data_IF_653952147260
#
_entry.id   IF_653952147260
#
_cell.length_a   1.000
_cell.length_b   1.000
_cell.length_c   1.000
_cell.angle_alpha   90.00
_cell.angle_beta   90.00
_cell.angle_gamma   90.00
#
_symmetry.space_group_name_H-M   'P 1'
#
loop_
_entity.id
_entity.type
_entity.pdbx_description
1 polymer ?
#
# COMPACT_ATOMS: atom_id res chain seq x y z
N UNK A 1 12.01 16.41 6.44
CA UNK A 1 10.86 16.33 7.31
C UNK A 1 11.00 15.35 8.46
N UNK A 2 11.12 15.57 9.40
CA UNK A 2 10.85 14.65 10.74
C UNK A 2 9.79 14.91 11.24
N UNK A 3 8.87 14.09 11.40
CA UNK A 3 7.32 14.23 12.00
C UNK A 3 7.12 12.99 12.89
N UNK A 4 8.51 12.36 13.48
CA UNK A 4 7.86 11.24 14.41
C UNK A 4 7.20 10.94 15.22
N UNK A 5 6.84 12.50 15.74
CA UNK A 5 5.64 12.49 16.97
C UNK A 5 4.85 13.44 16.64
N UNK A 6 4.79 13.88 15.34
CA UNK A 6 3.29 14.73 14.75
C UNK A 6 2.20 13.22 14.95
N UNK A 7 1.08 13.74 15.37
CA UNK A 7 -0.40 12.83 14.72
C UNK A 7 -1.60 14.15 14.10
N UNK A 8 -1.90 13.29 13.31
CA UNK A 8 -3.12 14.13 12.78
C UNK A 8 -4.46 13.21 12.62
N UNK A 9 -5.67 13.84 13.29
CA UNK A 9 -6.43 13.07 14.07
C UNK A 9 -7.65 13.79 13.42
N UNK A 10 -8.48 12.95 13.00
CA UNK A 10 -9.97 14.01 12.23
C UNK A 10 -9.90 15.21 11.75
N UNK A 11 -8.11 15.43 10.88
CA UNK A 11 -8.11 16.57 10.56
C UNK A 11 -8.90 17.14 8.80
N UNK A 12 -8.57 16.83 7.96
CA UNK A 12 -9.66 16.88 6.57
C UNK A 12 -9.39 15.35 6.19
N UNK A 13 -10.00 15.45 4.43
CA UNK A 13 -9.72 14.52 3.59
C UNK A 13 -8.18 14.41 3.13
N UNK A 14 -7.11 15.85 3.29
CA UNK A 14 -5.66 16.22 2.47
C UNK A 14 -5.41 16.10 4.20
N UNK A 15 -4.93 15.66 4.95
CA UNK A 15 -3.80 16.46 6.11
C UNK A 15 -2.77 16.45 5.91
N UNK A 16 -2.15 15.65 5.49
CA UNK A 16 -0.57 15.96 4.77
C UNK A 16 -0.56 16.23 3.23
N UNK A 17 -0.10 16.98 3.25
CA UNK A 17 0.58 17.17 1.33
C UNK A 17 1.51 18.08 1.63
N UNK A 18 3.01 17.28 0.94
CA UNK A 18 4.36 17.98 0.63
C UNK A 18 4.65 18.05 -0.83
N UNK A 19 4.50 19.22 -1.19
CA UNK A 19 4.49 19.75 -2.46
C UNK A 19 6.20 20.52 -2.31
N UNK A 20 6.35 19.99 -3.61
CA UNK A 20 7.51 21.13 -4.14
C UNK A 20 9.51 20.27 -3.51
N UNK A 21 10.73 20.85 -3.90
CA UNK A 21 11.32 20.17 -4.01
C UNK A 21 12.26 19.18 -4.61
N UNK A 22 13.62 19.16 -4.71
CA UNK A 22 14.12 17.82 -5.26
C UNK A 22 14.44 17.08 -3.60
N UNK A 23 14.57 15.68 -3.99
CA UNK A 23 15.47 15.09 -3.26
C UNK A 23 14.70 15.02 -1.92
N UNK A 24 13.00 15.10 -1.64
CA UNK A 24 12.19 14.94 -0.43
C UNK A 24 12.28 13.78 0.39
N UNK A 25 12.80 14.06 1.76
CA UNK A 25 12.56 12.60 2.61
C UNK A 25 11.75 13.41 3.78
N UNK A 26 10.36 12.38 3.92
CA UNK A 26 9.74 12.63 4.97
C UNK A 26 9.69 11.07 5.68
N UNK A 27 10.15 11.38 7.33
CA UNK A 27 10.12 9.90 8.31
C UNK A 27 9.11 10.85 9.49
N UNK A 28 8.38 9.29 9.50
CA UNK A 28 7.57 9.52 10.91
C UNK A 28 5.91 9.97 10.69
N UNK A 29 5.16 10.25 11.34
CA UNK A 29 3.91 10.51 11.27
C UNK A 29 2.94 9.86 11.66
N UNK A 30 1.51 10.14 12.06
CA UNK A 30 0.76 9.24 12.12
C UNK A 30 -0.60 9.94 11.62
N UNK A 31 -1.83 9.45 11.08
CA UNK A 31 -2.62 9.98 10.57
C UNK A 31 -3.87 8.70 11.26
N UNK A 32 -4.65 9.64 11.40
CA UNK A 32 -6.21 8.90 11.80
C UNK A 32 -7.48 9.19 11.65
N UNK A 33 -8.35 8.74 10.66
CA UNK A 33 -8.90 8.97 10.37
C UNK A 33 -10.47 8.67 11.16
N UNK A 34 -11.38 9.01 11.70
CA UNK A 34 -12.47 8.87 12.21
C UNK A 34 -13.95 8.48 11.48
N UNK A 35 -13.49 8.68 10.25
CA UNK A 35 -14.79 8.19 9.26
C UNK A 35 -15.53 7.43 9.42
N UNK A 36 -16.77 7.20 9.75
CA UNK A 36 -17.87 6.03 10.02
C UNK A 36 -17.51 4.71 8.97
N UNK A 37 -18.17 3.78 9.21
CA UNK A 37 -17.43 2.07 8.57
C UNK A 37 -18.45 2.11 7.41
N UNK A 38 -19.59 3.06 7.63
CA UNK A 38 -20.81 3.47 6.52
C UNK A 38 -20.77 4.63 5.93
N UNK A 39 -19.62 5.05 5.74
CA UNK A 39 -19.19 5.94 4.86
C UNK A 39 -19.04 5.33 2.99
N UNK A 40 -19.75 5.74 2.27
CA UNK A 40 -19.58 4.97 1.02
C UNK A 40 -18.05 4.96 0.25
N UNK A 41 -18.14 4.20 -0.98
CA UNK A 41 -16.79 4.22 -1.66
C UNK A 41 -16.34 5.74 -2.21
N UNK A 42 -17.98 6.24 -3.03
CA UNK A 42 -17.41 7.90 -3.66
C UNK A 42 -16.85 8.55 -2.85
N UNK A 43 -17.10 8.45 -1.40
CA UNK A 43 -16.62 9.86 -0.38
C UNK A 43 -15.32 9.60 0.14
N UNK A 44 -14.96 8.15 0.07
CA UNK A 44 -13.29 7.33 0.61
C UNK A 44 -12.58 7.63 -0.34
N UNK A 45 -12.65 7.45 -1.25
CA UNK A 45 -11.84 7.80 -2.51
C UNK A 45 -11.59 8.76 -3.05
N UNK A 46 -12.21 9.84 -1.88
CA UNK A 46 -11.73 10.92 -2.64
C UNK A 46 -10.85 11.58 -1.05
N UNK A 47 -10.40 11.00 -0.11
CA UNK A 47 -9.15 10.58 0.82
C UNK A 47 -8.37 10.54 0.68
N UNK A 48 -7.06 10.72 1.55
CA UNK A 48 -5.89 10.28 0.63
C UNK A 48 -4.78 11.21 1.69
N UNK A 49 -4.55 9.77 3.14
CA UNK A 49 -3.43 10.62 4.11
C UNK A 49 -2.62 11.13 3.90
N UNK A 50 -1.29 10.64 3.35
CA UNK A 50 -0.51 11.10 2.81
C UNK A 50 -0.15 11.71 1.19
N UNK A 51 0.12 12.88 0.61
CA UNK A 51 0.03 13.03 -0.54
C UNK A 51 1.60 13.83 -0.83
N UNK A 52 2.31 12.90 -1.98
CA UNK A 52 3.52 13.47 -2.23
C UNK A 52 3.85 14.06 -3.66
N UNK A 53 3.66 15.31 -3.79
CA UNK A 53 3.88 16.00 -4.74
C UNK A 53 5.03 16.87 -5.19
N UNK A 54 5.94 15.85 -5.32
CA UNK A 54 7.84 16.19 -4.81
C UNK A 54 7.89 16.57 -6.52
N UNK A 55 9.51 16.37 -6.75
CA UNK A 55 10.31 17.02 -7.67
C UNK A 55 11.25 15.86 -7.99
N UNK A 56 10.88 14.91 -8.48
CA UNK A 56 13.10 13.78 -8.63
C UNK A 56 12.52 12.64 -7.30
N UNK A 57 13.80 12.48 -6.60
CA UNK A 57 13.66 11.04 -5.73
C UNK A 57 12.70 12.19 -4.28
N UNK A 58 11.75 11.20 -4.33
CA UNK A 58 11.06 11.14 -2.28
C UNK A 58 11.10 9.45 -1.46
N UNK A 59 11.99 9.91 -0.47
CA UNK A 59 12.02 9.05 0.53
C UNK A 59 10.64 9.60 1.72
N UNK A 60 10.08 8.13 1.73
CA UNK A 60 9.26 8.41 3.02
C UNK A 60 9.13 7.17 3.97
N UNK A 61 9.31 7.39 4.75
CA UNK A 61 9.76 6.03 5.67
C UNK A 61 8.79 6.52 7.43
N UNK A 62 8.41 5.06 8.05
CA UNK A 62 8.24 4.79 9.56
C UNK A 62 6.65 5.76 9.44
N UNK A 63 5.88 6.10 8.66
CA UNK A 63 4.58 6.98 8.67
C UNK A 63 3.72 5.59 9.35
N UNK A 64 2.67 6.03 9.59
CA UNK A 64 1.34 4.61 10.02
C UNK A 64 -0.42 5.92 9.50
N UNK A 65 -1.02 5.11 8.91
CA UNK A 65 -2.27 5.50 8.83
C UNK A 65 -3.18 4.46 8.82
N UNK A 66 -4.65 5.30 9.27
CA UNK A 66 -5.21 4.31 9.84
C UNK A 66 -6.69 4.91 8.97
N UNK A 67 -7.71 4.49 8.61
CA UNK A 67 -8.97 4.57 7.96
C UNK A 67 -8.95 5.92 7.27
N UNK A 68 -8.64 5.45 6.05
CA UNK A 68 -8.60 6.49 4.59
C UNK A 68 -8.87 6.62 3.30
N UNK A 69 -9.22 7.05 2.62
CA UNK A 69 -9.58 6.01 1.36
C UNK A 69 -8.32 5.48 0.73
N UNK A 70 -7.31 6.59 0.24
CA UNK A 70 -6.02 6.63 0.14
C UNK A 70 -4.71 6.42 1.36
N UNK A 71 -3.77 5.63 1.20
CA UNK A 71 -2.75 5.43 2.60
C UNK A 71 -1.71 6.59 1.80
N UNK A 72 -0.99 6.36 1.08
CA UNK A 72 -0.24 7.23 0.37
C UNK A 72 -0.12 7.40 -0.91
N UNK A 73 -0.18 8.76 -1.76
CA UNK A 73 -0.28 9.12 -3.36
C UNK A 73 0.75 9.79 -3.44
N UNK A 74 1.56 9.11 -4.22
CA UNK A 74 2.69 9.75 -4.87
C UNK A 74 1.53 10.72 -6.72
N UNK A 75 2.02 12.19 -6.42
CA UNK A 75 0.92 12.38 -7.47
C UNK A 75 1.85 14.16 -8.06
N UNK A 76 1.39 14.36 -9.12
CA UNK A 76 1.85 15.66 -10.19
C UNK A 76 3.57 15.28 -9.91
N UNK A 77 4.11 14.62 -11.53
CA UNK A 77 5.47 14.86 -11.39
C UNK A 77 5.73 14.08 -12.76
N UNK A 78 6.94 13.67 -13.32
CA UNK A 78 7.09 13.56 -14.22
C UNK A 78 7.76 11.49 -14.03
N UNK A 79 7.69 11.22 -15.04
CA UNK A 79 7.58 9.77 -15.46
C UNK A 79 9.12 9.29 -15.19
N UNK A 80 10.41 10.47 -15.12
CA UNK A 80 11.85 9.61 -14.37
C UNK A 80 11.59 9.81 -13.10
N UNK A 81 10.65 10.23 -12.28
CA UNK A 81 10.90 10.45 -10.76
C UNK A 81 10.74 9.01 -10.11
N UNK A 82 11.10 8.91 -8.87
CA UNK A 82 10.86 8.10 -8.16
C UNK A 82 10.54 8.32 -6.43
N UNK A 83 9.68 6.92 -5.91
CA UNK A 83 10.02 7.47 -5.04
C UNK A 83 10.39 5.65 -3.70
N UNK A 84 10.33 5.70 -2.66
CA UNK A 84 10.74 4.73 -1.31
C UNK A 84 9.93 5.31 -0.39
N UNK A 85 9.34 3.90 -0.18
CA UNK A 85 8.38 3.73 0.98
C UNK A 85 8.88 2.36 1.59
N UNK A 86 9.50 3.07 3.20
CA UNK A 86 9.95 2.12 4.03
C UNK A 86 9.21 1.99 5.37
N UNK A 87 9.56 1.23 6.14
CA UNK A 87 8.92 0.67 7.55
C UNK A 87 7.23 1.49 7.85
N UNK A 88 6.55 1.17 6.41
CA UNK A 88 5.37 2.41 6.48
C UNK A 88 4.06 1.03 7.29
N UNK A 89 3.07 1.40 8.03
CA UNK A 89 2.64 0.86 8.78
C UNK A 89 0.83 1.53 8.55
N UNK A 90 -0.27 0.71 7.62
CA UNK A 90 -1.31 1.14 7.65
C UNK A 90 -2.38 -0.17 7.48
N UNK A 91 -3.23 0.60 7.87
CA UNK A 91 -4.67 -0.17 8.08
C UNK A 91 -5.84 -0.03 7.76
N UNK A 92 -7.17 -0.42 7.48
CA UNK A 92 -8.40 0.03 6.99
C UNK A 92 -8.24 0.79 5.85
N UNK A 93 -7.49 0.29 5.12
CA UNK A 93 -7.46 1.95 3.78
C UNK A 93 -8.43 1.41 2.75
N UNK A 94 -8.97 2.47 2.23
CA UNK A 94 -10.61 2.20 2.02
C UNK A 94 -10.79 2.02 0.05
N UNK A 95 -9.29 3.11 -0.46
CA UNK A 95 -9.34 2.54 -1.89
C UNK A 95 -8.33 2.15 -1.98
N UNK A 96 -6.61 3.17 -2.11
CA UNK A 96 -5.67 2.42 -2.80
C UNK A 96 -5.01 2.58 -1.52
N UNK A 97 -4.02 1.64 -1.04
CA UNK A 97 -2.86 1.28 0.55
C UNK A 97 -1.62 2.60 -0.45
N UNK A 98 -1.45 2.13 -1.86
CA UNK A 98 -0.16 3.19 -2.47
C UNK A 98 -0.81 3.42 -3.47
N UNK A 99 -0.86 4.65 -4.44
CA UNK A 99 -1.45 5.32 -5.34
C UNK A 99 -0.09 5.65 -6.39
N UNK A 100 0.11 5.55 -7.29
CA UNK A 100 1.01 5.88 -8.41
C UNK A 100 0.55 5.98 -9.79
N UNK A 101 -0.69 7.26 -10.36
CA UNK A 101 -0.97 7.26 -11.41
C UNK A 101 -0.15 7.88 -12.47
N UNK A 102 1.08 8.68 -12.05
CA UNK A 102 1.92 9.08 -12.60
C UNK A 102 3.21 7.86 -12.89
N UNK A 103 3.20 6.82 -12.51
CA UNK A 103 4.00 6.08 -13.37
C UNK A 103 5.45 5.92 -12.41
N UNK A 104 6.06 6.11 -11.25
CA UNK A 104 7.23 6.61 -10.83
C UNK A 104 7.53 5.05 -10.97
N UNK A 105 9.13 4.81 -10.80
CA UNK A 105 9.67 3.80 -10.20
C UNK A 105 9.54 4.34 -8.92
N UNK A 106 9.87 2.81 -8.19
CA UNK A 106 9.10 2.72 -6.61
C UNK A 106 10.09 1.73 -6.29
N UNK A 107 10.34 1.80 -4.85
CA UNK A 107 10.19 0.50 -3.75
C UNK A 107 9.80 0.51 -2.82
N UNK A 108 9.20 -0.08 -2.08
CA UNK A 108 8.25 -0.31 -1.26
C UNK A 108 9.20 -1.16 -0.16
N UNK A 109 9.31 -1.69 0.67
CA UNK A 109 9.87 -2.20 1.51
C UNK A 109 10.26 -2.04 3.12
N UNK A 110 10.09 -3.36 3.88
CA UNK A 110 9.98 -3.79 5.11
C UNK A 110 8.55 -2.84 6.07
N UNK A 111 7.94 -2.94 4.89
CA UNK A 111 6.40 -2.64 5.11
C UNK A 111 5.16 -3.76 5.64
N UNK A 112 4.03 -2.84 6.32
CA UNK A 112 3.17 -3.56 6.88
C UNK A 112 1.43 -3.00 6.73
N UNK A 113 0.67 -3.09 4.99
CA UNK A 113 -0.21 -2.34 5.17
C UNK A 113 -1.68 -3.91 5.46
N UNK A 114 -1.58 -3.58 6.41
CA UNK A 114 -3.20 -5.01 7.43
C UNK A 114 -4.31 -4.66 7.32
N UNK A 115 -4.82 -4.48 5.63
CA UNK A 115 -6.15 -4.03 5.05
C UNK A 115 -6.27 -2.81 4.44
N UNK A 116 -5.93 -3.19 2.84
CA UNK A 116 -6.09 -2.16 2.13
C UNK A 116 -7.27 -3.12 1.01
N UNK A 117 -8.22 -2.23 0.37
CA UNK A 117 -9.11 -2.66 -0.20
C UNK A 117 -8.31 -2.47 -1.57
N UNK A 118 -7.73 -1.97 -2.22
CA UNK A 118 -6.79 -1.99 -3.10
C UNK A 118 -5.04 -2.03 -2.33
N UNK A 119 -4.28 -3.05 -3.03
CA UNK A 119 -2.89 -2.83 -2.04
C UNK A 119 -2.28 -1.77 -3.07
N UNK A 120 -1.89 -2.17 -4.60
CA UNK A 120 -1.33 -0.72 -5.03
C UNK A 120 -1.81 -0.77 -6.35
N UNK A 121 -1.79 0.70 -6.57
CA UNK A 121 -2.37 1.02 -7.83
C UNK A 121 -1.53 1.94 -8.80
N UNK A 122 -1.73 1.95 -10.12
CA UNK A 122 -0.69 2.48 -10.92
C UNK A 122 -1.46 2.24 -12.65
N UNK A 123 -2.53 3.42 -12.55
CA UNK A 123 -3.59 3.77 -14.03
C UNK A 123 -3.25 5.10 -14.61
N UNK A 124 -2.67 5.16 -15.41
CA UNK A 124 -2.48 6.17 -16.35
C UNK A 124 -3.19 6.38 -16.91
N UNK A 125 -4.11 8.04 -16.89
CA UNK A 125 -5.14 8.42 -17.59
C UNK A 125 -4.63 9.93 -18.10
N UNK A 126 -5.55 10.34 -18.30
CA UNK A 126 -5.63 11.73 -19.25
C UNK A 126 -5.50 12.89 -18.20
N UNK A 127 -5.77 13.07 -17.10
CA UNK A 127 -5.44 13.78 -15.51
C UNK A 127 -4.48 13.55 -15.20
N UNK A 128 -3.99 12.46 -15.12
CA UNK A 128 -2.18 11.75 -14.30
C UNK A 128 -1.43 12.62 -15.19
N UNK A 129 -1.98 13.15 -17.26
CA UNK A 129 -1.15 13.20 -17.74
C UNK A 129 -0.66 12.52 -18.93
N UNK A 130 -1.35 10.95 -19.01
CA UNK A 130 -1.15 10.07 -19.57
C UNK A 130 0.20 9.42 -19.70
N UNK A 131 0.84 9.59 -18.80
CA UNK A 131 2.11 8.87 -18.38
C UNK A 131 2.42 7.36 -18.59
N UNK A 132 3.62 7.79 -19.90
CA UNK A 132 3.85 5.60 -19.73
C UNK A 132 5.11 5.39 -18.93
N UNK A 133 4.89 4.57 -18.03
CA UNK A 133 5.73 3.83 -16.85
C UNK A 133 5.93 2.42 -17.31
N UNK A 134 5.45 2.41 -18.79
CA UNK A 134 5.96 0.87 -18.70
C UNK A 134 7.70 0.05 -18.57
N UNK A 135 8.72 1.13 -18.80
CA UNK A 135 10.20 0.76 -18.65
C UNK A 135 10.25 0.96 -17.26
N UNK A 136 9.53 1.53 -16.11
CA UNK A 136 9.61 1.99 -14.63
C UNK A 136 9.36 0.59 -14.45
N UNK A 137 10.12 0.43 -12.86
CA UNK A 137 10.06 -0.77 -11.90
C UNK A 137 9.67 -0.34 -10.67
N UNK A 138 8.57 -1.33 -10.20
CA UNK A 138 8.52 -1.09 -8.78
C UNK A 138 8.78 -2.58 -8.11
N UNK A 139 9.50 -2.06 -7.21
CA UNK A 139 10.09 -3.22 -6.49
C UNK A 139 9.83 -3.07 -4.99
N UNK A 140 8.97 -4.39 -4.82
CA UNK A 140 8.26 -4.42 -3.42
C UNK A 140 8.54 -5.71 -2.71
N UNK A 141 9.61 -5.60 -1.47
CA UNK A 141 10.63 -6.62 -1.09
C UNK A 141 10.05 -6.31 0.61
N UNK A 142 10.14 -7.82 1.24
CA UNK A 142 10.20 -7.89 2.43
C UNK A 142 9.08 -7.04 3.35
N UNK A 143 7.79 -7.45 2.71
CA UNK A 143 6.96 -6.23 3.17
C UNK A 143 5.66 -7.40 3.31
N UNK A 144 4.38 -7.18 3.95
CA UNK A 144 3.56 -7.41 4.24
C UNK A 144 2.31 -6.98 4.42
N UNK A 145 1.23 -7.83 2.99
CA UNK A 145 0.25 -6.90 2.58
C UNK A 145 -0.99 -7.87 2.63
N UNK A 146 -2.06 -7.30 3.67
CA UNK A 146 -3.29 -8.00 3.08
C UNK A 146 -4.77 -7.03 2.49
N UNK A 147 -5.39 -7.22 1.68
CA UNK A 147 -6.78 -7.05 1.38
C UNK A 147 -7.32 -7.41 2.16
N UNK A 148 -8.37 -6.55 2.67
CA UNK A 148 -9.51 -6.31 3.86
C UNK A 148 -10.96 -6.10 2.53
N UNK A 149 -11.90 -7.15 3.18
CA UNK A 149 -13.34 -7.05 2.56
C UNK A 149 -13.86 -5.54 2.84
N UNK A 150 -14.84 -5.27 2.31
CA UNK A 150 -15.22 -3.83 2.50
C UNK A 150 -16.76 -3.78 2.64
N UNK A 151 -17.87 -3.37 3.84
CA UNK A 151 -19.29 -3.35 2.86
C UNK A 151 -19.20 -2.51 1.81
N UNK A 152 -18.20 -0.83 1.88
CA UNK A 152 -18.86 -0.05 1.12
C UNK A 152 -17.77 -0.35 -0.29
N UNK A 153 -18.04 -1.03 -1.15
CA UNK A 153 -17.17 -1.58 -2.54
C UNK A 153 -17.42 -0.35 -3.33
N UNK A 154 -16.44 -0.49 -4.53
CA UNK A 154 -16.33 0.11 -5.34
C UNK A 154 -17.21 -0.87 -6.62
N UNK A 155 -18.56 -0.42 -6.71
CA UNK A 155 -19.52 -0.97 -7.66
C UNK A 155 -19.70 -2.57 -6.96
N UNK A 156 -20.94 -2.27 -7.13
CA UNK A 156 -21.40 -4.09 -6.62
C UNK A 156 -21.04 -5.08 -7.84
N UNK A 157 -20.38 -6.30 -7.66
CA UNK A 157 -20.22 -7.18 -8.59
C UNK A 157 -19.87 -8.53 -7.81
N UNK A 158 -21.32 -8.75 -6.90
CA UNK A 158 -21.84 -9.97 -6.50
C UNK A 158 -20.85 -10.05 -5.11
N UNK A 159 -20.07 -9.59 -4.99
CA UNK A 159 -18.93 -9.58 -3.59
C UNK A 159 -18.95 -8.63 -2.67
N UNK A 160 -19.95 -8.69 -1.80
CA UNK A 160 -20.15 -7.59 -0.75
C UNK A 160 -20.24 -8.52 1.13
N UNK A 161 -19.05 -8.24 1.97
CA UNK A 161 -18.29 -7.12 1.48
C UNK A 161 -17.13 -7.50 0.70
N UNK A 162 -16.30 -6.78 0.06
CA UNK A 162 -15.60 -6.59 -1.06
C UNK A 162 -14.04 -5.94 -1.05
N UNK A 163 -13.35 -5.96 -1.63
CA UNK A 163 -11.99 -5.78 -2.11
C UNK A 163 -11.65 -5.49 -3.56
N UNK A 164 -10.52 -4.99 -3.73
CA UNK A 164 -10.01 -4.46 -4.90
C UNK A 164 -8.83 -5.53 -5.19
N UNK A 165 -7.95 -5.19 -6.11
CA UNK A 165 -7.16 -6.18 -6.42
C UNK A 165 -5.60 -6.15 -5.47
N UNK A 166 -4.61 -6.81 -5.60
CA UNK A 166 -2.92 -6.20 -5.33
C UNK A 166 -2.90 -5.16 -6.23
N UNK A 167 -3.22 -5.19 -7.52
CA UNK A 167 -2.30 -4.67 -8.36
C UNK A 167 -3.55 -3.93 -9.30
N UNK A 168 -4.13 -2.77 -8.99
CA UNK A 168 -5.09 -2.19 -10.04
C UNK A 168 -4.07 -1.12 -11.18
N UNK A 169 -3.93 -2.48 -12.40
CA UNK A 169 -3.08 -1.78 -13.19
C UNK A 169 -3.98 -1.32 -14.36
N UNK A 170 -3.46 -0.24 -15.88
CA UNK A 170 -4.25 -0.27 -16.64
C UNK A 170 -4.04 -1.44 -17.80
N UNK A 171 -5.86 -2.08 -17.79
CA UNK A 171 -6.19 -3.61 -18.92
C UNK A 171 -5.56 -3.19 -19.97
N UNK A 172 -5.85 -2.16 -20.61
CA UNK A 172 -5.48 -2.07 -21.61
C UNK A 172 -4.55 -0.72 -22.39
N UNK A 173 -3.46 -0.74 -23.59
CA UNK A 173 -2.28 -0.03 -23.75
C UNK A 173 -1.20 0.11 -22.42
N UNK A 174 -1.25 -0.97 -21.37
CA UNK A 174 -0.89 -0.80 -20.17
C UNK A 174 0.31 0.18 -20.00
N UNK A 175 0.69 1.05 -19.89
CA UNK A 175 1.83 2.16 -19.54
C UNK A 175 2.39 1.88 -17.79
N UNK A 176 1.26 0.87 -17.26
CA UNK A 176 1.90 1.06 -15.72
C UNK A 176 3.65 0.37 -15.80
N UNK A 177 4.15 0.74 -14.28
CA UNK A 177 5.03 0.15 -14.29
C UNK A 177 5.37 -1.05 -13.88
N UNK A 178 6.17 -1.96 -14.56
CA UNK A 178 6.76 -3.62 -14.00
C UNK A 178 7.15 -3.54 -12.99
N UNK A 179 6.62 -5.21 -12.25
CA UNK A 179 7.17 -5.32 -10.86
C UNK A 179 8.12 -6.58 -10.88
N UNK A 180 8.73 -6.47 -9.73
CA UNK A 180 9.84 -6.83 -8.82
C UNK A 180 9.72 -7.39 -7.83
N UNK A 181 9.35 -8.51 -7.08
CA UNK A 181 8.61 -8.99 -6.35
C UNK A 181 9.31 -9.75 -5.05
N UNK A 182 10.11 -9.80 -4.11
CA UNK A 182 11.02 -10.48 -3.19
C UNK A 182 10.66 -10.53 -1.83
N UNK A 183 10.52 -12.14 -1.42
CA UNK A 183 10.44 -12.17 0.09
C UNK A 183 9.26 -11.45 0.81
N UNK A 184 7.86 -10.92 -0.19
CA UNK A 184 6.41 -10.46 0.50
C UNK A 184 5.53 -11.94 1.23
N UNK A 185 4.77 -11.14 1.94
CA UNK A 185 4.06 -12.17 2.61
C UNK A 185 2.88 -11.25 1.80
N UNK A 186 1.71 -12.00 1.18
CA UNK A 186 0.21 -11.41 1.00
C UNK A 186 -0.67 -12.29 1.81
N UNK A 187 -2.17 -11.70 2.01
CA UNK A 187 -2.91 -12.33 2.44
C UNK A 187 -4.33 -11.90 1.93
N UNK A 188 -5.25 -12.79 1.29
CA UNK A 188 -6.67 -12.57 1.09
C UNK A 188 -7.12 -13.31 1.67
N UNK A 189 -8.57 -13.24 1.82
CA UNK A 189 -9.60 -14.00 2.00
C UNK A 189 -10.52 -14.87 1.50
N UNK A 190 -10.80 -13.84 0.06
CA UNK A 190 -12.07 -13.70 -0.74
C UNK A 190 -11.31 -13.54 -2.21
N UNK A 191 -11.91 -14.10 -3.45
CA UNK A 191 -11.77 -13.62 -4.40
C UNK A 191 -12.12 -12.01 -4.37
N UNK A 192 -11.45 -11.22 -5.22
CA UNK A 192 -11.16 -10.09 -5.85
C UNK A 192 -12.73 -9.73 -6.06
N UNK A 193 -13.43 -8.30 -5.64
CA UNK A 193 -14.24 -7.52 -6.84
C UNK A 193 -13.61 -6.68 -7.44
N UNK A 194 -12.94 -7.13 -8.34
CA UNK A 194 -12.48 -6.21 -9.24
C UNK A 194 -12.30 -6.79 -10.59
N UNK A 195 -12.60 -6.01 -11.58
CA UNK A 195 -11.68 -6.98 -12.87
C UNK A 195 -10.65 -7.55 -13.16
N UNK A 196 -9.43 -7.20 -11.95
CA UNK A 196 -8.07 -6.87 -12.03
C UNK A 196 -7.58 -8.54 -11.62
N UNK A 197 -8.38 -9.08 -11.06
CA UNK A 197 -8.38 -10.24 -10.27
C UNK A 197 -7.27 -10.01 -8.80
N UNK A 198 -6.90 -11.22 -8.44
CA UNK A 198 -5.83 -11.74 -7.53
C UNK A 198 -4.51 -11.80 -8.01
N UNK A 199 -4.24 -12.16 -9.48
CA UNK A 199 -3.30 -12.16 -10.04
C UNK A 199 -2.21 -11.50 -10.43
N UNK A 200 -1.26 -11.47 -10.98
CA UNK A 200 -0.34 -10.35 -11.40
C UNK A 200 -0.71 -9.58 -12.57
N UNK A 201 -0.41 -8.26 -12.88
CA UNK A 201 -0.63 -7.29 -14.15
C UNK A 201 -0.06 -8.66 -15.46
N UNK A 202 -0.74 -8.69 -16.78
CA UNK A 202 -0.01 -9.61 -17.40
C UNK A 202 1.07 -9.00 -18.04
N UNK A 203 2.21 -9.86 -18.46
CA UNK A 203 3.76 -9.50 -18.59
C UNK A 203 4.34 -8.21 -17.60
N UNK A 204 3.88 -7.85 -16.54
CA UNK A 204 4.78 -7.36 -15.86
C UNK A 204 5.93 -7.41 -14.63
N UNK A 205 5.71 -8.90 -15.02
CA UNK A 205 6.68 -9.05 -13.99
C UNK A 205 8.07 -9.62 -14.19
N UNK A 206 9.21 -8.72 -13.69
CA UNK A 206 10.19 -8.66 -14.62
C UNK A 206 11.47 -9.40 -13.54
N UNK A 207 10.96 -9.78 -12.31
CA UNK A 207 11.78 -10.59 -11.15
C UNK A 207 11.31 -11.18 -10.45
N UNK A 208 11.39 -12.28 -9.53
CA UNK A 208 10.20 -12.64 -8.20
C UNK A 208 11.42 -13.73 -7.58
N UNK A 209 11.53 -13.62 -6.06
CA UNK A 209 11.79 -14.63 -5.26
C UNK A 209 10.99 -14.87 -4.04
N UNK A 210 10.60 -15.98 -3.44
CA UNK A 210 10.21 -16.65 -2.46
C UNK A 210 9.29 -15.36 -1.59
N UNK A 211 8.09 -15.20 -2.53
CA UNK A 211 6.79 -14.58 -2.30
C UNK A 211 5.81 -15.85 -1.58
N UNK A 212 4.89 -15.68 -0.80
CA UNK A 212 4.00 -15.99 -0.17
C UNK A 212 3.25 -15.56 -0.26
N UNK A 213 1.69 -16.40 -1.00
CA UNK A 213 0.03 -15.77 -0.62
C UNK A 213 -0.15 -16.63 0.47
N UNK A 214 -1.24 -16.01 1.71
CA UNK A 214 -2.01 -17.14 2.39
C UNK A 214 -3.39 -16.69 1.71
N UNK A 215 -3.49 -17.60 1.55
CA UNK A 215 -5.09 -17.80 0.79
C UNK A 215 -5.92 -18.47 1.86
N UNK A 216 -6.79 -17.92 2.20
CA UNK A 216 -8.15 -17.96 3.56
C UNK A 216 -9.13 -18.26 3.05
N UNK A 217 -9.33 -17.61 1.76
CA UNK A 217 -10.90 -17.84 1.33
C UNK A 217 -11.48 -19.72 0.15
N UNK A 218 -12.13 -19.76 -0.20
CA UNK A 218 -12.78 -20.88 -0.39
C UNK A 218 -12.19 -21.60 -1.41
N UNK A 219 -12.21 -22.78 -1.53
CA UNK A 219 -11.20 -23.64 -2.74
C UNK A 219 -10.34 -23.60 -2.89
N UNK A 220 -9.84 -23.23 -4.38
CA UNK A 220 -8.20 -23.05 -4.96
C UNK A 220 -8.19 -21.55 -4.96
N UNK A 221 -6.71 -20.96 -4.83
CA UNK A 221 -6.58 -19.92 -5.09
C UNK A 221 -7.01 -19.49 -6.62
N UNK A 222 -7.63 -18.13 -6.65
CA UNK A 222 -9.00 -18.03 -8.15
C UNK A 222 -7.84 -17.45 -9.42
N UNK A 223 -6.41 -17.19 -8.95
CA UNK A 223 -5.71 -16.99 -10.17
C UNK A 223 -4.40 -17.03 -9.97
N UNK A 224 -3.54 -17.16 -11.69
CA UNK A 224 -2.72 -17.71 -12.21
C UNK A 224 -1.61 -16.70 -11.31
N UNK A 225 -0.58 -17.56 -10.63
CA UNK A 225 0.56 -17.02 -9.91
C UNK A 225 1.64 -18.30 -10.24
N UNK A 226 2.80 -17.59 -10.78
CA UNK A 226 3.93 -18.28 -11.08
C UNK A 226 4.71 -19.37 -9.81
N UNK A 227 4.79 -20.43 -10.05
CA UNK A 227 5.24 -21.14 -8.85
C UNK A 227 7.29 -20.87 -8.94
N UNK A 228 7.10 -20.30 -10.35
CA UNK A 228 8.82 -20.63 -10.79
C UNK A 228 9.14 -19.01 -11.88
N UNK A 229 10.21 -18.29 -11.76
CA UNK A 229 10.61 -17.32 -12.42
C UNK A 229 11.81 -17.09 -12.71
N UNK A 230 12.39 -17.44 -13.93
CA UNK A 230 13.86 -17.78 -14.58
C UNK A 230 14.46 -18.75 -13.50
N UNK A 231 14.18 -19.66 -13.26
CA UNK A 231 14.38 -21.19 -12.66
C UNK A 231 14.51 -20.39 -11.01
N UNK A 232 13.95 -19.10 -10.41
CA UNK A 232 13.68 -18.95 -8.86
C UNK A 232 12.61 -19.36 -8.73
N UNK A 233 12.02 -20.21 -7.45
CA UNK A 233 11.14 -20.22 -6.57
C UNK A 233 10.55 -18.67 -6.24
N UNK A 234 9.01 -18.54 -6.85
CA UNK A 234 8.75 -16.87 -7.04
C UNK A 234 7.41 -16.64 -6.09
N UNK A 235 6.31 -17.83 -6.46
CA UNK A 235 5.22 -17.60 -5.39
C UNK A 235 5.01 -19.23 -4.57
N UNK A 236 4.25 -19.29 -3.83
CA UNK A 236 3.95 -20.15 -3.02
C UNK A 236 2.51 -19.82 -1.97
N UNK A 237 1.70 -20.69 -2.47
CA UNK A 237 0.86 -20.55 -1.53
C UNK A 237 0.14 -21.64 -0.74
N UNK A 238 0.08 -20.83 0.57
CA UNK A 238 -0.63 -21.76 1.72
C UNK A 238 -1.72 -21.15 2.58
N UNK A 239 -2.77 -22.16 2.85
CA UNK A 239 -3.91 -21.71 3.53
C UNK A 239 -3.84 -21.34 4.94
N UNK A 240 -2.38 -21.22 5.40
CA UNK A 240 -2.18 -21.53 7.28
C UNK A 240 -1.99 -20.19 7.62
N UNK A 241 -2.89 -19.58 8.06
CA UNK A 241 -3.01 -18.48 8.75
C UNK A 241 -1.93 -17.88 9.73
N UNK A 242 -1.07 -18.84 10.52
CA UNK A 242 -0.40 -18.48 11.19
C UNK A 242 0.69 -18.18 10.70
N UNK A 243 1.08 -18.40 9.52
CA UNK A 243 2.24 -17.89 8.97
C UNK A 243 1.76 -16.23 8.67
N UNK A 244 0.79 -15.66 8.36
CA UNK A 244 0.56 -14.21 8.32
C UNK A 244 1.34 -13.61 9.85
N UNK A 245 0.08 -14.24 11.18
CA UNK A 245 -0.08 -13.75 12.20
C UNK A 245 1.12 -13.67 12.62
N UNK A 246 1.92 -14.95 12.85
CA UNK A 246 3.84 -14.63 13.01
C UNK A 246 4.32 -13.49 12.43
N UNK A 247 4.29 -13.45 11.32
CA UNK A 247 4.93 -12.35 10.62
C UNK A 247 4.65 -11.32 10.85
N UNK A 248 3.50 -10.82 11.09
CA UNK A 248 2.93 -9.16 11.41
C UNK A 248 3.19 -8.95 12.71
N UNK A 249 3.25 -9.99 13.59
CA UNK A 249 3.87 -10.19 15.41
C UNK A 249 5.46 -10.02 15.00
N UNK A 250 6.14 -10.44 14.43
CA UNK A 250 7.55 -9.94 14.33
C UNK A 250 7.80 -8.69 13.19
N UNK A 251 7.23 -8.38 12.63
CA UNK A 251 7.09 -7.32 12.26
C UNK A 251 7.10 -5.89 12.81
N UNK A 252 5.95 -6.30 13.58
CA UNK A 252 5.49 -5.50 15.01
C UNK A 252 6.36 -5.18 15.98
N UNK A 253 7.27 -6.60 16.15
CA UNK A 253 7.70 -6.36 17.54
C UNK A 253 9.48 -5.66 17.25
N UNK A 254 9.86 -5.79 15.85
CA UNK A 254 10.61 -5.09 15.42
C UNK A 254 10.31 -3.44 15.08
N UNK A 255 9.12 -3.16 14.60
CA UNK A 255 8.94 -1.93 14.15
C UNK A 255 8.09 -0.91 14.77
N UNK A 256 7.22 -1.64 16.01
CA UNK A 256 6.42 -0.66 17.33
C UNK A 256 7.65 -0.43 18.81
N UNK A 257 8.05 -1.41 18.91
CA UNK A 257 8.69 -1.78 20.16
C UNK A 257 9.72 -0.59 20.59
N UNK A 258 10.74 -0.82 19.53
CA UNK A 258 12.40 -0.01 19.75
C UNK A 258 11.65 1.10 19.50
N UNK A 259 10.68 2.21 19.40
CA UNK A 259 10.10 3.36 18.86
C UNK A 259 9.75 3.55 20.36
N UNK A 260 9.33 2.73 21.28
CA UNK A 260 8.57 3.42 22.64
C UNK A 260 9.94 2.89 23.66
N UNK A 261 10.80 3.06 23.75
CA UNK A 261 12.66 3.24 24.41
C UNK A 261 13.53 4.87 24.09
N UNK A 262 12.58 5.60 23.60
CA UNK A 262 12.56 7.18 24.27
C UNK A 262 11.93 7.37 25.46
N UNK A 263 12.08 7.59 26.24
CA UNK A 263 11.30 7.61 27.52
C UNK A 263 10.40 9.11 27.46
N UNK A 264 9.53 9.17 27.57
CA UNK A 264 8.08 10.13 27.61
C UNK A 264 8.83 10.71 28.85
N UNK A 265 9.36 11.93 29.30
CA UNK A 265 9.78 12.49 30.66
C UNK A 265 8.39 12.94 31.08
N UNK A 266 7.84 12.08 31.79
CA UNK A 266 6.51 12.30 33.08
C UNK A 266 6.79 13.84 33.25
N UNK A 267 5.96 14.81 32.77
CA UNK A 267 5.47 16.23 33.70
C UNK A 267 4.98 16.02 34.73
N UNK A 268 5.45 15.46 35.76
CA UNK A 268 4.80 15.61 36.97
C UNK A 268 3.95 17.05 36.98
N UNK A 269 2.94 17.41 37.57
CA UNK A 269 2.42 18.24 38.53
C UNK A 269 2.86 19.69 38.50
N UNK A 270 2.10 20.27 38.26
CA UNK A 270 2.30 21.56 38.98
C UNK A 270 0.94 22.29 38.87
N UNK A 271 0.56 21.50 40.47
CA UNK A 271 -0.63 22.65 41.20
C UNK A 271 -0.24 23.16 41.96
N UNK A 272 0.10 24.65 42.28
CA UNK A 272 -0.24 25.54 43.28
C UNK A 272 -0.71 26.97 42.57
#
# INVERSE_FOLDING_TARGET
>A
MDALNAAWIDVDDYPVVVEGGPNVCFSGGTIIGYYPYTTDWDSMHRTSAFIFRTIGNTTVENVRVHNYGDGITFSRGNVSYSFRLIGAYMTHIRDDCVENDYMYTGLIEDSLFDGCYTAFSAQSHASSGDHDGSQNIWIIRNSLIRLEPMEKVYKDRGLIPGHGPFFKWNEKADKSPRLSLHNNIFRVDQPSNSRNGLGLPEGKLVSCTNNIVVWLGKGGYPDHLPNFFHDQRCFTITTDKAFWDDAVLEWKNLHLLERNHHPINTYKQIAE
#
